data_IF_563120897395
#
_entry.id   IF_563120897395
#
_cell.length_a   1.000
_cell.length_b   1.000
_cell.length_c   1.000
_cell.angle_alpha   90.00
_cell.angle_beta   90.00
_cell.angle_gamma   90.00
#
_symmetry.space_group_name_H-M   'P 1'
#
loop_
_entity.id
_entity.type
_entity.pdbx_description
1 polymer ?
#
# COMPACT_ATOMS: atom_id res chain seq x y z
N UNK A 1 -19.02 27.37 27.11
CA UNK A 1 -20.43 26.26 26.59
C UNK A 1 -20.11 25.07 26.30
N UNK A 2 -19.43 23.94 26.81
CA UNK A 2 -19.16 22.98 26.49
C UNK A 2 -19.61 21.66 27.42
N UNK A 3 -21.14 21.77 26.91
CA UNK A 3 -22.00 20.64 27.94
C UNK A 3 -22.24 20.05 27.03
N UNK A 4 -21.58 18.28 27.39
CA UNK A 4 -21.89 16.89 27.39
C UNK A 4 -22.17 16.50 26.03
N UNK A 5 -21.42 16.17 25.90
CA UNK A 5 -21.49 14.23 25.20
C UNK A 5 -20.84 13.16 25.36
N UNK A 6 -21.35 12.68 26.61
CA UNK A 6 -20.48 11.34 26.86
C UNK A 6 -20.74 10.01 25.84
N UNK A 7 -19.44 10.29 25.14
CA UNK A 7 -19.30 9.44 23.99
C UNK A 7 -18.60 8.10 24.80
N UNK A 8 -19.61 6.93 24.07
CA UNK A 8 -19.11 5.33 24.45
C UNK A 8 -17.65 5.24 24.73
N UNK A 9 -16.96 4.95 25.71
CA UNK A 9 -15.54 4.94 25.77
C UNK A 9 -15.30 2.87 25.40
N UNK A 10 -14.36 2.93 23.75
CA UNK A 10 -14.25 1.35 23.90
C UNK A 10 -12.81 1.03 24.40
N UNK A 11 -13.51 0.72 25.07
CA UNK A 11 -12.22 -0.78 25.87
C UNK A 11 -11.62 -1.18 25.05
N UNK A 12 -9.81 -0.46 24.46
CA UNK A 12 -9.00 -0.99 23.98
C UNK A 12 -8.06 -1.28 24.66
N UNK A 13 -7.61 -2.57 25.00
CA UNK A 13 -6.46 -3.79 25.85
C UNK A 13 -5.40 -2.40 26.29
N UNK A 14 -4.48 -2.79 27.10
CA UNK A 14 -3.84 -2.54 27.85
C UNK A 14 -2.80 -1.35 27.82
N UNK A 15 -2.04 -1.35 28.81
CA UNK A 15 -0.84 -0.08 29.44
C UNK A 15 -0.39 1.02 28.33
N UNK A 16 -0.56 0.83 26.91
CA UNK A 16 -0.27 1.60 26.58
C UNK A 16 -0.83 2.78 26.21
N UNK A 17 -1.88 2.53 26.05
CA UNK A 17 -3.01 3.16 25.76
C UNK A 17 -3.21 4.19 27.04
N UNK A 18 -3.62 3.91 28.27
CA UNK A 18 -3.38 4.72 30.06
C UNK A 18 -2.46 5.86 29.69
N UNK A 19 -1.00 5.63 29.21
CA UNK A 19 -0.59 6.84 29.25
C UNK A 19 -0.22 7.95 27.95
N UNK A 20 -1.15 7.59 27.09
CA UNK A 20 -1.39 8.32 26.00
C UNK A 20 -2.76 9.00 26.06
N UNK A 21 -3.33 8.19 26.69
CA UNK A 21 -4.94 9.35 27.13
C UNK A 21 -4.64 10.01 28.52
N UNK A 22 -3.84 10.15 29.43
CA UNK A 22 -3.27 10.44 30.33
C UNK A 22 -2.54 11.87 29.83
N UNK A 23 -2.07 11.34 28.79
CA UNK A 23 -1.14 12.86 28.02
C UNK A 23 -2.37 13.62 27.28
N UNK A 24 -3.68 13.49 26.70
CA UNK A 24 -4.46 13.92 26.26
C UNK A 24 -4.89 14.62 27.31
N UNK A 25 -5.48 14.11 28.24
CA UNK A 25 -5.98 15.01 29.57
C UNK A 25 -5.41 16.05 29.74
N UNK A 26 -4.38 15.97 30.19
CA UNK A 26 -3.10 17.08 30.96
C UNK A 26 -2.37 17.72 30.17
N UNK A 27 -2.66 17.93 28.85
CA UNK A 27 -2.44 18.74 27.46
C UNK A 27 -3.20 18.78 26.97
N UNK A 28 -3.60 20.12 26.45
CA UNK A 28 -3.80 20.42 24.77
C UNK A 28 -3.54 19.91 23.69
N UNK A 29 -4.07 19.16 23.13
CA UNK A 29 -3.88 18.22 21.43
C UNK A 29 -5.10 18.84 20.47
N UNK A 30 -4.35 19.38 19.65
CA UNK A 30 -5.35 19.64 18.37
C UNK A 30 -4.90 18.21 17.57
N UNK A 31 -6.11 17.96 17.62
CA UNK A 31 -5.82 16.53 16.01
C UNK A 31 -6.03 17.21 14.88
N UNK A 32 -6.36 18.71 14.54
CA UNK A 32 -6.42 18.91 12.64
C UNK A 32 -4.78 19.54 12.65
N UNK A 33 -4.50 20.11 13.88
CA UNK A 33 -2.78 20.84 13.70
C UNK A 33 -1.93 20.10 13.63
N UNK A 34 -2.56 18.62 14.06
CA UNK A 34 -1.40 17.38 14.16
C UNK A 34 -1.50 16.58 13.38
N UNK A 35 -2.46 16.45 12.53
CA UNK A 35 -2.86 15.71 11.51
C UNK A 35 -2.33 16.54 10.00
N UNK A 36 -2.43 17.55 10.09
CA UNK A 36 -1.53 18.66 8.77
C UNK A 36 -0.40 19.22 8.98
N UNK A 37 0.38 18.81 10.56
CA UNK A 37 1.87 18.91 10.73
C UNK A 37 2.44 17.75 10.55
N UNK A 38 2.06 16.86 10.45
CA UNK A 38 2.64 15.18 10.13
C UNK A 38 2.60 15.42 8.24
N UNK A 39 1.18 15.85 7.61
CA UNK A 39 1.13 15.48 5.42
C UNK A 39 1.58 16.79 5.44
N UNK A 40 2.65 17.54 5.53
CA UNK A 40 3.28 18.87 5.25
C UNK A 40 3.43 18.42 3.37
N UNK A 41 2.86 19.36 2.50
CA UNK A 41 3.43 19.29 1.17
C UNK A 41 4.19 18.28 0.37
N UNK A 42 5.54 18.23 1.14
CA UNK A 42 7.19 17.60 0.82
C UNK A 42 6.72 16.17 1.17
N UNK A 43 5.67 15.84 2.51
CA UNK A 43 5.96 14.42 3.20
C UNK A 43 5.74 13.65 2.04
N UNK A 44 6.64 12.78 1.87
CA UNK A 44 6.55 11.19 1.51
C UNK A 44 5.15 10.50 1.19
N UNK A 45 4.52 10.74 2.49
CA UNK A 45 3.43 10.19 2.91
C UNK A 45 1.91 11.06 2.52
N UNK A 46 0.62 10.81 2.82
CA UNK A 46 -0.29 10.99 2.22
C UNK A 46 -1.63 10.21 4.08
N UNK A 47 -2.13 11.21 4.61
CA UNK A 47 -2.59 10.99 5.61
C UNK A 47 -4.25 10.52 5.20
N UNK A 48 -5.24 10.05 5.63
CA UNK A 48 -6.31 9.72 5.61
C UNK A 48 -7.35 8.99 6.79
N UNK A 49 -7.88 9.97 7.06
CA UNK A 49 -8.97 9.08 8.06
C UNK A 49 -10.59 9.05 7.99
N UNK A 50 -11.36 8.09 8.06
CA UNK A 50 -13.22 8.31 7.60
C UNK A 50 -13.80 7.18 8.41
N UNK A 51 -15.06 7.39 8.30
CA UNK A 51 -16.05 6.33 8.51
C UNK A 51 -16.08 5.67 7.49
N UNK A 52 -16.32 4.50 7.79
CA UNK A 52 -15.78 2.97 6.65
C UNK A 52 -17.41 3.01 6.50
N UNK A 53 -18.55 2.93 6.93
CA UNK A 53 -19.63 2.62 6.34
C UNK A 53 -20.47 3.60 5.54
N UNK A 54 -19.86 5.07 5.85
CA UNK A 54 -20.40 6.02 4.68
C UNK A 54 -19.82 6.36 4.17
N UNK A 55 -18.59 5.36 3.56
CA UNK A 55 -17.67 5.72 2.82
C UNK A 55 -17.04 7.44 2.99
N UNK A 56 -16.61 7.97 4.35
CA UNK A 56 -16.75 9.59 3.80
C UNK A 56 -15.22 9.87 4.74
N UNK A 57 -14.32 10.06 4.32
CA UNK A 57 -13.06 10.57 4.27
C UNK A 57 -12.50 11.92 4.32
N UNK A 58 -11.70 11.87 5.60
CA UNK A 58 -10.75 13.34 5.80
C UNK A 58 -9.83 12.67 5.04
N UNK A 59 -9.11 13.63 4.16
CA UNK A 59 -7.35 13.30 3.58
C UNK A 59 -6.60 14.52 4.18
N UNK A 60 -5.43 14.54 3.79
CA UNK A 60 -4.41 15.74 3.43
C UNK A 60 -4.25 16.37 2.49
N UNK A 61 -3.91 17.58 2.94
CA UNK A 61 -3.83 18.69 2.03
C UNK A 61 -2.72 17.90 0.25
N UNK A 62 -1.85 17.30 0.77
CA UNK A 62 -0.97 16.97 -0.66
C UNK A 62 -1.45 15.33 -0.94
N UNK A 63 -2.16 14.99 -0.45
CA UNK A 63 -2.95 13.73 -0.84
C UNK A 63 -4.08 14.23 -1.67
N UNK A 64 -4.95 15.30 -1.74
CA UNK A 64 -5.65 16.14 -1.89
C UNK A 64 -5.42 16.55 -3.55
N UNK A 65 -4.37 17.53 -3.30
CA UNK A 65 -3.52 17.66 -4.52
C UNK A 65 -2.56 16.91 -5.31
N UNK A 66 -2.65 15.65 -4.76
CA UNK A 66 -1.31 14.92 -5.79
C UNK A 66 -2.85 13.91 -6.24
N UNK A 67 -3.88 13.88 -5.72
CA UNK A 67 -4.54 12.94 -6.67
C UNK A 67 -6.07 13.69 -7.15
N UNK A 68 -5.84 15.48 -7.27
CA UNK A 68 -6.91 16.12 -7.71
C UNK A 68 -8.21 15.80 -6.89
N UNK A 69 -8.65 16.02 -5.67
CA UNK A 69 -9.79 15.82 -5.05
C UNK A 69 -9.93 17.00 -4.99
N UNK A 70 -11.48 17.50 -4.94
CA UNK A 70 -12.05 18.84 -4.79
C UNK A 70 -12.16 19.68 -3.42
N UNK A 71 -11.97 18.22 -1.97
CA UNK A 71 -12.10 18.79 -0.95
C UNK A 71 -10.88 17.78 -0.04
N UNK A 72 -10.60 18.80 0.69
CA UNK A 72 -10.39 17.29 2.35
C UNK A 72 -11.34 16.23 2.26
N UNK A 73 -12.58 16.95 2.77
CA UNK A 73 -13.38 15.86 3.22
C UNK A 73 -14.00 15.38 2.12
N UNK A 74 -14.12 13.96 1.55
CA UNK A 74 -14.30 13.10 0.26
C UNK A 74 -15.34 12.06 0.46
N UNK A 75 -16.45 12.51 -0.15
CA UNK A 75 -17.18 11.30 -0.28
C UNK A 75 -16.90 10.09 -1.54
N UNK A 76 -17.33 8.60 -1.00
CA UNK A 76 -16.92 7.86 -1.79
C UNK A 76 -15.21 7.72 -2.13
N UNK A 77 -14.62 7.89 -1.18
CA UNK A 77 -13.07 7.99 -1.10
C UNK A 77 -12.30 6.66 -2.06
N UNK A 78 -13.14 5.38 -1.11
CA UNK A 78 -12.42 4.98 -1.63
C UNK A 78 -12.58 4.16 -3.36
N UNK A 79 -14.39 4.18 -3.75
CA UNK A 79 -14.48 3.98 -5.00
C UNK A 79 -13.67 5.36 -6.02
N UNK A 80 -13.39 6.45 -5.69
CA UNK A 80 -12.45 7.49 -6.21
C UNK A 80 -11.37 7.04 -6.34
N UNK A 81 -10.62 6.27 -5.21
CA UNK A 81 -9.13 5.56 -5.38
C UNK A 81 -8.94 4.92 -6.05
N UNK A 82 -9.89 3.92 -5.96
CA UNK A 82 -9.76 2.64 -7.02
C UNK A 82 -10.07 2.75 -8.82
N UNK A 83 -10.75 3.51 -8.53
CA UNK A 83 -10.76 4.67 -10.40
C UNK A 83 -9.17 4.63 -10.61
N UNK A 84 -8.48 5.19 -10.13
CA UNK A 84 -7.14 5.48 -10.02
C UNK A 84 -6.24 4.06 -10.16
N UNK A 85 -6.37 3.10 -9.54
CA UNK A 85 -5.68 2.22 -8.78
C UNK A 85 -5.24 1.49 -10.47
N UNK A 86 -4.02 1.22 -10.53
CA UNK A 86 -3.75 0.60 -12.13
C UNK A 86 -3.95 -0.95 -12.17
N UNK A 87 -4.72 -1.15 -13.60
CA UNK A 87 -5.68 -1.81 -14.01
C UNK A 87 -5.23 -3.09 -13.35
N UNK A 88 -3.78 -3.83 -13.32
CA UNK A 88 -3.72 -5.29 -13.07
C UNK A 88 -3.50 -5.39 -11.54
N UNK A 89 -3.45 -4.12 -10.48
CA UNK A 89 -3.52 -4.30 -9.02
C UNK A 89 -4.54 -3.73 -8.35
N UNK A 90 -5.79 -3.35 -9.27
CA UNK A 90 -6.94 -3.43 -8.55
C UNK A 90 -7.93 -4.68 -7.88
N UNK A 91 -7.62 -5.72 -8.68
CA UNK A 91 -8.62 -6.27 -8.03
C UNK A 91 -7.50 -7.15 -6.85
N UNK A 92 -6.22 -7.54 -6.27
CA UNK A 92 -5.31 -7.40 -5.49
C UNK A 92 -6.38 -6.64 -3.88
N UNK A 93 -5.81 -5.28 -4.72
CA UNK A 93 -6.60 -3.83 -3.96
C UNK A 93 -8.14 -4.28 -3.21
N UNK A 94 -9.06 -4.76 -4.23
CA UNK A 94 -10.45 -5.57 -4.14
C UNK A 94 -10.54 -6.48 -2.95
N UNK A 95 -9.44 -7.45 -3.48
CA UNK A 95 -9.71 -8.65 -2.96
C UNK A 95 -9.31 -8.82 -1.43
N UNK A 96 -8.20 -7.70 -1.40
CA UNK A 96 -7.90 -7.68 0.33
C UNK A 96 -8.37 -6.52 1.19
N UNK A 97 -9.45 -5.84 0.41
CA UNK A 97 -9.88 -5.02 1.48
C UNK A 97 -11.06 -5.87 1.50
N UNK A 98 -12.00 -6.54 0.60
CA UNK A 98 -12.63 -7.73 0.83
C UNK A 98 -12.66 -8.81 1.92
N UNK A 99 -11.37 -9.35 2.00
CA UNK A 99 -10.37 -10.17 2.91
C UNK A 99 -10.42 -9.07 4.77
N UNK A 100 -10.15 -8.53 4.21
CA UNK A 100 -9.93 -7.27 5.51
C UNK A 100 -11.02 -7.33 6.30
N UNK A 101 -12.40 -6.87 6.08
CA UNK A 101 -13.92 -7.60 6.51
C UNK A 101 -14.10 -8.58 6.40
N UNK A 102 -13.97 -9.36 5.86
CA UNK A 102 -14.35 -11.27 5.81
C UNK A 102 -13.87 -11.62 7.17
N UNK A 103 -12.41 -10.96 7.63
CA UNK A 103 -11.32 -11.71 8.71
C UNK A 103 -11.25 -11.14 9.57
N UNK A 104 -12.16 -9.74 9.60
CA UNK A 104 -11.98 -8.69 10.99
C UNK A 104 -10.57 -8.57 11.23
N UNK A 105 -9.86 -8.14 10.36
CA UNK A 105 -8.80 -7.77 10.54
C UNK A 105 -8.91 -5.94 10.86
N UNK A 106 -7.64 -5.84 12.16
CA UNK A 106 -7.69 -4.46 12.58
C UNK A 106 -7.14 -3.16 11.69
N UNK A 107 -5.93 -4.17 10.79
CA UNK A 107 -4.69 -3.85 10.12
C UNK A 107 -4.65 -3.99 9.33
N UNK A 108 -4.25 -3.14 8.15
CA UNK A 108 -4.24 -3.06 6.78
C UNK A 108 -2.97 -2.73 6.04
N UNK A 109 -2.11 -3.69 5.21
CA UNK A 109 -0.55 -2.93 4.66
C UNK A 109 -1.27 -3.58 3.58
N UNK A 110 -0.95 -2.79 2.33
CA UNK A 110 -1.19 -3.45 0.78
C UNK A 110 0.16 -2.22 -0.04
N UNK A 111 0.57 -2.97 -0.93
CA UNK A 111 1.38 -2.04 -1.79
C UNK A 111 1.00 -2.46 -3.33
N UNK A 112 0.36 -1.05 -3.90
CA UNK A 112 -0.30 -0.92 -5.10
C UNK A 112 0.12 -0.04 -6.05
N UNK A 113 0.21 0.04 -7.38
CA UNK A 113 0.21 1.21 -7.88
C UNK A 113 -0.88 1.92 -8.12
N UNK A 114 -1.19 3.22 -8.36
CA UNK A 114 -1.90 4.44 -8.81
C UNK A 114 -1.38 5.56 -9.54
N UNK A 115 -2.50 5.85 -10.66
CA UNK A 115 -2.22 6.66 -11.61
C UNK A 115 -2.69 8.61 -10.64
N UNK A 116 -1.11 9.27 -10.29
CA UNK A 116 -1.67 10.73 -10.35
C UNK A 116 -2.56 11.41 -10.82
N UNK A 117 -2.71 13.19 -10.77
CA UNK A 117 -3.21 14.06 -11.23
C UNK A 117 -2.98 13.57 -12.68
N UNK A 118 -1.29 13.86 -12.90
CA UNK A 118 -0.95 13.99 -14.61
C UNK A 118 -0.37 12.60 -15.10
N UNK A 119 -1.62 11.74 -14.38
CA UNK A 119 -1.01 10.52 -15.36
C UNK A 119 0.00 9.82 -15.07
N UNK A 120 0.68 9.82 -14.59
CA UNK A 120 2.04 9.34 -13.85
C UNK A 120 2.09 8.49 -13.15
N UNK A 121 2.60 7.41 -13.00
CA UNK A 121 1.87 6.06 -11.98
C UNK A 121 3.05 5.93 -11.22
N UNK A 122 2.60 5.65 -9.81
CA UNK A 122 3.72 5.76 -8.71
C UNK A 122 3.02 5.04 -7.76
N UNK A 123 4.21 4.17 -6.93
CA UNK A 123 3.90 2.92 -6.25
C UNK A 123 3.30 4.06 -5.31
N UNK A 124 1.96 3.13 -4.15
CA UNK A 124 1.96 3.51 -2.97
C UNK A 124 2.39 2.17 -1.96
N UNK A 125 2.72 2.40 -0.65
CA UNK A 125 2.30 1.61 0.22
C UNK A 125 1.21 2.18 1.41
N UNK A 126 0.23 1.73 0.81
CA UNK A 126 -0.84 2.18 2.22
C UNK A 126 -0.94 0.69 3.25
N UNK A 127 -1.06 1.88 4.33
CA UNK A 127 -0.80 1.19 5.49
C UNK A 127 -2.16 2.24 6.72
N UNK A 128 -3.01 1.12 7.31
CA UNK A 128 -4.28 2.03 7.94
C UNK A 128 -4.19 0.66 9.45
N UNK A 129 -4.94 1.41 10.87
CA UNK A 129 -5.90 0.54 11.30
C UNK A 129 -7.65 0.94 10.81
N UNK A 130 -7.94 -0.28 11.47
CA UNK A 130 -9.69 -0.42 11.48
C UNK A 130 -10.38 -0.63 12.61
N UNK A 131 -10.73 0.37 13.16
CA UNK A 131 -11.73 -0.11 14.53
C UNK A 131 -12.77 -0.38 14.19
N UNK A 132 -13.37 -1.73 14.71
CA UNK A 132 -14.92 -2.15 15.01
C UNK A 132 -15.51 -1.98 16.29
N UNK A 133 -16.30 -2.22 16.07
CA UNK A 133 -17.55 -2.25 17.29
C UNK A 133 -17.28 -3.51 18.48
N UNK A 134 -17.76 -3.50 19.43
CA UNK A 134 -17.61 -4.25 20.83
C UNK A 134 -17.52 -5.48 20.11
N UNK A 135 -18.62 -5.65 19.34
CA UNK A 135 -18.94 -6.80 18.75
C UNK A 135 -17.71 -7.96 17.89
N UNK A 136 -17.03 -6.84 17.14
CA UNK A 136 -16.64 -6.85 15.93
C UNK A 136 -17.56 -7.63 14.58
N UNK A 137 -18.69 -6.89 14.56
CA UNK A 137 -19.43 -7.11 13.49
C UNK A 137 -19.48 -6.04 12.94
N UNK A 138 -19.13 -4.83 12.86
CA UNK A 138 -19.68 -3.34 12.11
C UNK A 138 -17.91 -3.01 11.91
N UNK A 139 -17.46 -2.29 11.41
CA UNK A 139 -16.33 -1.67 10.68
C UNK A 139 -16.70 -0.09 11.13
N UNK A 140 -16.08 0.58 11.62
CA UNK A 140 -16.55 1.71 12.31
C UNK A 140 -15.57 3.38 11.92
N UNK A 141 -14.58 3.02 12.04
CA UNK A 141 -13.33 3.77 11.41
C UNK A 141 -12.15 3.30 10.89
N UNK A 142 -11.58 4.17 10.09
CA UNK A 142 -10.43 3.57 9.04
C UNK A 142 -9.32 4.75 9.09
N UNK A 143 -7.97 4.59 9.64
CA UNK A 143 -7.24 5.99 9.53
C UNK A 143 -5.79 5.37 9.19
N UNK A 144 -4.87 5.79 8.45
CA UNK A 144 -3.79 5.11 7.97
C UNK A 144 -2.88 6.38 7.08
N UNK A 145 -1.68 5.93 6.83
CA UNK A 145 -0.99 6.38 5.42
C UNK A 145 -0.75 5.94 4.46
N UNK A 146 -0.51 6.69 3.23
CA UNK A 146 -0.29 5.97 1.97
C UNK A 146 1.56 6.84 1.53
N UNK A 147 1.88 5.70 1.74
CA UNK A 147 3.80 6.17 1.48
C UNK A 147 3.90 6.16 -0.09
N UNK A 148 4.49 7.26 -0.35
CA UNK A 148 4.78 7.57 -2.38
C UNK A 148 6.39 6.39 -2.56
N UNK A 149 6.70 5.88 -2.43
CA UNK A 149 7.37 5.04 -3.24
C UNK A 149 8.08 5.71 -4.37
N UNK A 150 8.32 6.97 -4.49
CA UNK A 150 8.78 7.74 -5.37
C UNK A 150 10.43 7.90 -4.95
N UNK A 151 10.84 7.29 -4.05
CA UNK A 151 12.37 7.52 -3.87
C UNK A 151 12.68 6.47 -5.30
N UNK A 152 13.45 6.91 -5.87
CA UNK A 152 14.61 6.28 -7.13
C UNK A 152 15.38 5.44 -6.65
N UNK A 153 15.35 4.84 -5.24
CA UNK A 153 15.69 3.62 -4.43
C UNK A 153 15.18 2.62 -3.96
N UNK A 154 13.91 2.52 -4.58
CA UNK A 154 12.73 1.18 -4.13
C UNK A 154 12.81 0.44 -5.34
N UNK A 155 11.91 1.41 -6.65
CA UNK A 155 11.46 0.90 -7.49
C UNK A 155 12.36 1.25 -8.82
N UNK A 156 12.40 0.36 -9.71
CA UNK A 156 13.15 0.14 -11.08
C UNK A 156 12.48 1.51 -12.07
N UNK A 157 12.97 2.14 -12.72
CA UNK A 157 12.59 3.20 -13.61
C UNK A 157 12.11 2.64 -15.01
N UNK A 158 12.66 1.81 -15.28
CA UNK A 158 12.42 1.08 -16.54
C UNK A 158 11.32 0.18 -16.55
N UNK A 159 10.96 -0.53 -15.53
CA UNK A 159 9.95 -1.56 -15.61
C UNK A 159 8.62 -1.08 -14.66
N UNK A 160 9.30 -0.47 -14.13
CA UNK A 160 8.18 0.02 -12.50
C UNK A 160 8.10 -0.70 -11.77
N UNK A 161 9.12 -2.08 -11.77
CA UNK A 161 8.73 -3.33 -10.50
C UNK A 161 9.40 -2.50 -8.98
N UNK A 162 9.54 -3.29 -8.47
CA UNK A 162 9.72 -3.23 -7.09
C UNK A 162 11.75 -3.18 -7.73
N UNK A 163 12.96 -3.11 -6.71
CA UNK A 163 13.97 -3.30 -7.14
C UNK A 163 14.26 -4.40 -6.26
N UNK A 164 15.76 -4.79 -6.05
CA UNK A 164 16.66 -5.27 -4.96
C UNK A 164 16.40 -5.27 -3.62
N UNK A 165 16.23 -3.47 -3.83
CA UNK A 165 16.63 -2.92 -1.70
C UNK A 165 14.93 -3.63 -1.47
N UNK A 166 14.15 -3.75 -2.40
CA UNK A 166 12.71 -4.38 -1.74
C UNK A 166 12.87 -5.87 -1.58
N UNK A 167 13.23 -6.41 -2.72
CA UNK A 167 13.23 -7.25 -2.42
C UNK A 167 13.76 -7.92 -1.17
N UNK A 168 15.32 -7.69 -0.87
CA UNK A 168 15.58 -7.88 0.35
C UNK A 168 15.08 -7.28 1.70
N UNK A 169 14.42 -6.23 2.08
CA UNK A 169 13.71 -6.19 3.09
C UNK A 169 12.13 -6.94 3.21
N UNK A 170 11.59 -7.61 1.70
CA UNK A 170 10.30 -8.13 2.46
C UNK A 170 10.92 -9.63 2.59
N UNK A 171 11.94 -10.57 2.06
CA UNK A 171 12.44 -11.41 2.66
C UNK A 171 13.20 -11.30 3.68
N UNK A 172 13.47 -10.42 4.07
CA UNK A 172 14.45 -10.63 5.58
C UNK A 172 13.06 -10.20 6.18
N UNK A 173 11.49 -9.82 6.20
CA UNK A 173 10.71 -9.68 6.90
C UNK A 173 9.86 -11.23 6.73
N UNK A 174 9.49 -11.85 5.70
CA UNK A 174 9.31 -13.25 5.63
C UNK A 174 10.01 -14.03 6.33
N UNK A 175 11.08 -14.12 6.64
CA UNK A 175 12.23 -15.18 7.02
C UNK A 175 11.67 -14.60 8.05
N UNK A 176 11.79 -13.57 9.04
CA UNK A 176 11.79 -13.12 10.61
C UNK A 176 10.30 -13.96 10.87
N UNK A 177 9.06 -14.26 9.81
CA UNK A 177 7.84 -14.87 10.76
C UNK A 177 7.67 -15.89 9.85
N UNK A 178 9.42 -16.96 9.71
CA UNK A 178 9.01 -18.11 9.36
C UNK A 178 8.26 -19.00 8.36
N UNK A 179 7.89 -17.96 7.48
CA UNK A 179 6.87 -18.39 5.94
C UNK A 179 7.50 -18.73 5.05
N UNK A 180 6.88 -19.95 4.37
CA UNK A 180 6.74 -20.89 3.78
C UNK A 180 7.26 -20.34 2.33
N UNK A 181 8.25 -20.09 1.24
CA UNK A 181 8.67 -19.10 0.06
C UNK A 181 8.93 -19.94 -1.25
N UNK A 182 8.26 -19.77 -1.97
CA UNK A 182 8.65 -20.05 -3.32
C UNK A 182 9.72 -18.76 -3.88
N UNK A 183 10.52 -18.83 -4.55
CA UNK A 183 11.25 -17.94 -4.98
C UNK A 183 11.72 -18.42 -6.08
N UNK A 184 11.64 -17.49 -7.25
CA UNK A 184 11.67 -18.01 -8.69
C UNK A 184 12.85 -16.80 -9.34
N UNK A 185 14.51 -16.82 -9.40
CA UNK A 185 15.19 -16.21 -10.20
C UNK A 185 15.46 -16.25 -11.49
N UNK A 186 14.98 -15.47 -12.39
CA UNK A 186 15.38 -15.63 -13.68
C UNK A 186 16.12 -14.78 -14.30
N UNK A 187 17.35 -15.04 -15.33
CA UNK A 187 17.93 -14.10 -16.35
C UNK A 187 17.43 -13.73 -17.77
N UNK A 188 17.55 -12.65 -18.16
CA UNK A 188 17.05 -12.34 -19.77
C UNK A 188 18.66 -12.76 -20.58
N UNK A 189 18.62 -13.98 -21.18
CA UNK A 189 20.26 -13.93 -22.38
C UNK A 189 19.97 -13.36 -23.33
N UNK A 190 21.64 -12.95 -23.51
CA UNK A 190 21.59 -11.90 -24.86
C UNK A 190 20.84 -10.61 -24.75
N UNK A 191 20.77 -9.95 -24.16
CA UNK A 191 19.59 -8.48 -23.89
C UNK A 191 21.10 -7.72 -24.33
N UNK A 192 21.96 -7.70 -24.22
CA UNK A 192 22.79 -7.10 -24.61
C UNK A 192 23.25 -6.96 -26.32
N UNK A 193 23.29 -7.81 -26.77
CA UNK A 193 22.90 -8.59 -28.21
C UNK A 193 21.74 -7.35 -28.98
N UNK A 194 20.94 -7.57 -28.46
CA UNK A 194 19.61 -6.98 -28.38
C UNK A 194 20.18 -5.13 -28.38
N UNK A 195 20.25 -5.07 -27.62
CA UNK A 195 20.60 -3.46 -26.86
C UNK A 195 21.51 -2.52 -28.14
N UNK A 196 23.10 -3.81 -28.58
CA UNK A 196 23.54 -3.12 -29.62
C UNK A 196 22.86 -3.39 -30.88
N UNK A 197 22.05 -4.24 -31.45
CA UNK A 197 21.33 -4.46 -32.28
C UNK A 197 19.99 -3.28 -32.55
N UNK A 198 18.99 -3.14 -31.88
CA UNK A 198 18.04 -2.60 -32.06
C UNK A 198 18.25 -0.96 -30.78
N UNK A 199 19.23 -0.65 -30.48
CA UNK A 199 19.47 0.28 -29.54
C UNK A 199 18.21 0.18 -28.06
N UNK A 200 18.98 0.93 -26.85
CA UNK A 200 18.34 1.19 -25.68
C UNK A 200 17.03 1.04 -25.27
N UNK A 201 16.80 2.14 -26.48
CA UNK A 201 15.00 2.21 -26.07
C UNK A 201 14.12 0.95 -26.59
N UNK A 202 14.53 0.42 -27.70
CA UNK A 202 14.02 -0.84 -27.58
C UNK A 202 14.17 -2.12 -26.93
N UNK A 203 15.47 -2.27 -26.40
CA UNK A 203 15.08 -3.30 -25.20
C UNK A 203 14.91 -2.99 -23.74
N UNK A 204 14.82 -1.30 -23.53
CA UNK A 204 13.91 -1.30 -22.18
C UNK A 204 12.25 -1.03 -22.43
N UNK A 205 11.71 -1.30 -24.05
CA UNK A 205 11.13 -1.25 -24.02
C UNK A 205 10.03 -2.81 -23.95
N UNK A 206 11.25 -3.92 -24.35
CA UNK A 206 11.07 -5.28 -24.09
C UNK A 206 10.82 -5.74 -22.60
N UNK A 207 11.81 -4.86 -21.55
CA UNK A 207 12.07 -5.10 -20.02
C UNK A 207 10.35 -5.08 -19.28
N UNK A 208 10.03 -3.69 -19.88
CA UNK A 208 8.62 -3.46 -19.77
C UNK A 208 7.52 -4.06 -19.94
N UNK A 209 7.78 -4.53 -20.90
CA UNK A 209 6.55 -5.92 -22.07
C UNK A 209 6.71 -6.93 -21.11
N UNK A 210 7.83 -7.45 -21.01
CA UNK A 210 8.46 -8.90 -20.05
C UNK A 210 7.74 -8.75 -18.74
N UNK A 211 7.71 -7.66 -17.98
CA UNK A 211 7.03 -7.26 -16.78
C UNK A 211 5.82 -6.87 -16.32
N UNK A 212 5.19 -6.62 -17.53
CA UNK A 212 4.01 -6.38 -17.74
C UNK A 212 2.84 -8.09 -17.60
N UNK A 213 4.05 -8.49 -18.51
CA UNK A 213 3.34 -10.17 -18.74
C UNK A 213 3.63 -10.70 -18.09
N UNK A 214 4.64 -10.69 -17.23
CA UNK A 214 4.92 -11.67 -15.83
C UNK A 214 3.48 -11.05 -14.72
N UNK A 215 3.44 -10.11 -14.75
CA UNK A 215 2.28 -9.27 -13.61
C UNK A 215 1.27 -9.86 -14.26
N UNK A 216 0.50 -10.04 -15.41
CA UNK A 216 -0.88 -10.52 -16.31
C UNK A 216 -0.71 -12.15 -16.02
N UNK A 217 -0.04 -12.67 -16.37
CA UNK A 217 -0.18 -14.50 -16.47
C UNK A 217 0.03 -15.27 -15.33
N UNK A 218 0.89 -14.62 -14.32
CA UNK A 218 1.31 -15.28 -12.63
C UNK A 218 0.25 -14.97 -11.63
N UNK A 219 -0.12 -13.26 -11.68
CA UNK A 219 -1.42 -12.90 -10.88
C UNK A 219 -0.69 -12.54 -9.66
N UNK A 220 -1.91 -12.23 -8.97
CA UNK A 220 -1.78 -11.29 -7.86
C UNK A 220 -0.62 -12.06 -6.21
N UNK A 221 -0.97 -12.87 -6.47
CA UNK A 221 -0.33 -13.95 -5.60
C UNK A 221 1.27 -13.74 -6.12
N UNK A 222 1.74 -13.20 -6.70
CA UNK A 222 3.20 -13.25 -6.74
C UNK A 222 3.69 -11.60 -6.61
N UNK A 223 4.73 -11.34 -6.28
CA UNK A 223 5.53 -10.25 -5.85
C UNK A 223 6.78 -10.47 -7.06
N UNK A 224 6.75 -9.70 -7.80
CA UNK A 224 7.92 -9.31 -8.86
C UNK A 224 8.86 -8.04 -8.61
N UNK A 225 9.79 -8.24 -8.74
CA UNK A 225 11.11 -7.13 -8.38
C UNK A 225 12.05 -7.43 -9.31
N UNK A 226 12.81 -6.53 -9.90
CA UNK A 226 14.04 -6.05 -11.18
C UNK A 226 15.21 -5.99 -10.36
N UNK A 227 16.13 -7.30 -9.97
CA UNK A 227 17.06 -7.23 -9.65
C UNK A 227 18.05 -5.98 -9.65
N UNK A 228 18.51 -6.32 -11.35
CA UNK A 228 19.35 -5.54 -11.76
C UNK A 228 19.20 -5.48 -13.43
N UNK A 229 19.60 -4.75 -14.36
CA UNK A 229 19.62 -4.95 -15.47
C UNK A 229 19.05 -6.17 -16.07
N UNK A 230 19.17 -7.11 -15.89
CA UNK A 230 18.87 -8.10 -16.67
C UNK A 230 18.08 -9.34 -15.91
N UNK A 231 17.92 -9.40 -14.72
CA UNK A 231 17.76 -10.25 -13.61
C UNK A 231 16.55 -9.92 -12.77
N UNK A 232 15.25 -10.84 -13.11
CA UNK A 232 14.29 -10.45 -12.30
C UNK A 232 14.23 -11.89 -11.07
N UNK A 233 13.19 -10.89 -10.47
CA UNK A 233 12.39 -12.38 -8.60
C UNK A 233 11.36 -12.24 -8.85
N UNK A 234 10.93 -13.70 -8.84
CA UNK A 234 9.51 -13.88 -8.61
C UNK A 234 9.70 -14.61 -7.26
N UNK A 235 8.46 -13.75 -6.11
CA UNK A 235 8.10 -14.04 -4.83
C UNK A 235 7.01 -14.21 -4.57
N UNK A 236 7.01 -15.92 -3.57
CA UNK A 236 5.02 -15.87 -2.92
C UNK A 236 5.45 -16.34 -1.97
N UNK A 237 4.38 -16.64 -1.24
CA UNK A 237 4.21 -17.06 0.54
C UNK A 237 3.18 -18.29 0.01
N UNK A 238 3.71 -19.60 0.43
CA UNK A 238 3.05 -21.17 0.26
C UNK A 238 2.24 -21.03 1.88
N UNK A 239 0.68 -20.94 1.01
CA UNK A 239 -0.14 -20.93 2.58
C UNK A 239 -0.08 -22.69 2.79
N UNK A 240 0.23 -23.55 2.20
CA UNK A 240 -0.21 -24.52 1.94
C UNK A 240 1.21 -25.56 1.75
N UNK A 241 1.06 -26.98 2.33
CA UNK A 241 2.51 -28.30 2.59
C UNK A 241 2.52 -28.88 0.88
N UNK A 242 3.49 -28.16 0.55
CA UNK A 242 3.87 -28.54 -0.76
C UNK A 242 3.70 -29.60 -1.42
N UNK A 243 3.61 -30.97 -0.46
CA UNK A 243 3.30 -32.02 -0.54
C UNK A 243 2.51 -32.69 -1.32
N UNK A 244 1.39 -31.80 -1.83
CA UNK A 244 0.27 -32.24 -2.57
C UNK A 244 0.43 -31.78 -3.94
N UNK A 245 2.09 -31.57 -4.60
CA UNK A 245 2.09 -31.70 -6.35
C UNK A 245 3.15 -32.05 -6.65
N UNK A 246 3.48 -33.36 -6.06
CA UNK A 246 4.03 -34.37 -6.13
C UNK A 246 3.40 -36.08 -6.58
#
# INVERSE_FOLDING_TARGET
YYENQKAHEPHIESSRSTAFQAFLQNYYFDAETFFHSIAMPEAPFYLYCGDVQRNIYYISDNLRDTFNFDSNLVYDFVGLLEQRIYEPDRQLHIKDTQAMFREKRTSHSLRYRIFDKNGQLIWIHCRGILTWDESKTTPLFFSGSMISLKNESEVDPVTGLLNLSCALKDLATLCRRQAKLLLLCFKLRNFSDINLSLGRNTGDSMLREIANRMEMELGEQFEFFRLDGVHFLVLTQLDYDVRVLS
#
